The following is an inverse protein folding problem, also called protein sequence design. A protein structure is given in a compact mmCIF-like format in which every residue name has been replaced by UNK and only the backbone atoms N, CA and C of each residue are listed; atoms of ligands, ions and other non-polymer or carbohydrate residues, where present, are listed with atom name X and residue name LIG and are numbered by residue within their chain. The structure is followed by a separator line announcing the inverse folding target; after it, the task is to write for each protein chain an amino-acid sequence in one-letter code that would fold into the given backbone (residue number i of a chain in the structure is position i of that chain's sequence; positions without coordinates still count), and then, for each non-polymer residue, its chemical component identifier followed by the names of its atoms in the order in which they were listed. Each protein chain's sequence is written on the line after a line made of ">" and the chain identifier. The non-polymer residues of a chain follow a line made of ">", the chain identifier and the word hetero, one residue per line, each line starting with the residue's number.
data_IF_170466599271
#
_entry.id   IF_170466599271
#
_cell.length_a   1.000
_cell.length_b   1.000
_cell.length_c   1.000
_cell.angle_alpha   90.00
_cell.angle_beta   90.00
_cell.angle_gamma   90.00
#
_symmetry.space_group_name_H-M   'P 1'
#
loop_
_entity.id
_entity.type
_entity.pdbx_description
1 polymer ?
#
# COMPACT_ATOMS: atom_id res chain seq x y z
N UNK A 1 -11.18 49.50 -1.73
CA UNK A 1 -10.58 48.53 -0.69
C UNK A 1 -9.49 47.74 -1.63
N UNK A 2 -8.73 48.03 -0.45
CA UNK A 2 -7.36 47.65 -1.50
C UNK A 2 -6.94 45.71 -1.35
N UNK A 3 -7.01 45.44 -1.89
CA UNK A 3 -7.04 43.53 -2.20
C UNK A 3 -5.63 43.41 -1.23
N UNK A 4 -5.72 42.72 -0.05
CA UNK A 4 -4.48 42.29 0.86
C UNK A 4 -3.81 41.36 0.38
N UNK A 5 -2.46 41.49 -0.13
CA UNK A 5 -1.27 40.74 -0.85
C UNK A 5 -0.91 39.81 0.26
N UNK A 6 -0.69 38.88 0.02
CA UNK A 6 0.05 37.65 0.95
C UNK A 6 1.44 37.11 0.58
N UNK A 7 2.19 37.68 0.28
CA UNK A 7 3.49 38.11 -0.45
C UNK A 7 4.84 38.15 0.97
N UNK A 8 4.29 38.19 1.97
CA UNK A 8 5.12 38.37 3.27
C UNK A 8 4.58 37.52 4.28
N UNK A 9 4.47 35.69 3.84
CA UNK A 9 4.14 34.51 4.66
C UNK A 9 5.05 34.02 5.99
N UNK A 10 4.73 34.82 6.91
CA UNK A 10 5.87 34.56 8.65
C UNK A 10 6.12 32.80 8.64
N UNK A 11 5.74 32.30 8.13
CA UNK A 11 5.70 30.41 7.88
C UNK A 11 7.14 29.99 7.07
N UNK A 12 7.48 30.66 6.00
CA UNK A 12 8.40 30.48 5.45
C UNK A 12 9.91 30.60 5.96
N UNK A 13 9.60 31.42 7.61
CA UNK A 13 11.18 31.25 8.15
C UNK A 13 11.20 30.02 9.37
N UNK A 14 10.30 29.35 9.42
CA UNK A 14 9.99 28.12 10.22
C UNK A 14 10.23 26.56 9.49
N UNK A 15 10.49 26.80 8.43
CA UNK A 15 10.86 25.77 7.29
C UNK A 15 12.71 25.67 7.59
N UNK A 16 13.18 24.49 7.68
CA UNK A 16 14.49 24.52 7.84
C UNK A 16 14.60 23.80 6.42
N UNK A 17 15.06 24.30 5.48
CA UNK A 17 16.08 23.32 3.46
C UNK A 17 16.69 22.64 4.44
N UNK A 18 16.47 21.26 4.92
CA UNK A 18 17.46 20.60 4.74
C UNK A 18 18.16 20.35 3.58
N UNK A 19 19.80 20.68 3.27
CA UNK A 19 19.87 20.37 2.09
C UNK A 19 19.74 18.75 1.79
N UNK A 20 20.02 18.35 0.58
CA UNK A 20 19.53 17.48 0.27
C UNK A 20 21.17 16.33 -0.24
N UNK A 21 21.90 16.13 0.75
CA UNK A 21 22.93 14.91 0.83
C UNK A 21 22.38 14.00 -0.45
N UNK A 22 23.16 14.19 -1.32
CA UNK A 22 22.56 12.53 -2.29
C UNK A 22 23.65 11.55 -1.44
N UNK A 23 22.98 10.23 -0.71
CA UNK A 23 23.63 9.17 -0.57
C UNK A 23 23.88 8.21 -1.51
N UNK A 24 25.25 8.19 -1.79
CA UNK A 24 25.31 6.99 -3.00
C UNK A 24 25.15 5.74 -2.64
N UNK A 25 24.45 5.15 -2.86
CA UNK A 25 23.57 3.95 -2.52
C UNK A 25 24.74 2.83 -3.53
N UNK A 26 25.64 2.15 -3.40
CA UNK A 26 26.52 0.71 -3.60
C UNK A 26 25.33 -0.36 -4.60
N UNK A 27 25.41 -0.68 -5.49
CA UNK A 27 25.18 -2.06 -6.28
C UNK A 27 25.11 -3.16 -5.91
N UNK A 28 24.55 -3.66 -4.65
CA UNK A 28 24.85 -5.17 -4.51
C UNK A 28 23.84 -5.99 -5.20
N UNK A 29 24.33 -6.83 -6.66
CA UNK A 29 24.31 -8.64 -6.45
C UNK A 29 23.12 -8.31 -7.58
N UNK A 30 23.45 -8.94 -8.73
CA UNK A 30 22.80 -9.53 -10.01
C UNK A 30 22.29 -10.79 -9.74
N UNK A 31 21.15 -11.12 -9.83
CA UNK A 31 19.89 -12.09 -11.44
C UNK A 31 19.89 -13.19 -10.57
N UNK A 32 18.89 -13.78 -10.75
CA UNK A 32 18.60 -14.30 -12.43
C UNK A 32 17.37 -14.24 -12.84
N UNK A 33 17.34 -13.49 -14.31
CA UNK A 33 16.67 -13.73 -15.53
C UNK A 33 15.22 -13.61 -15.00
N UNK A 34 14.60 -12.75 -15.11
CA UNK A 34 12.79 -12.48 -15.59
C UNK A 34 12.91 -12.04 -17.20
N UNK A 35 12.80 -13.33 -18.05
CA UNK A 35 12.46 -12.66 -19.60
C UNK A 35 11.99 -11.33 -19.45
N UNK A 36 12.78 -10.48 -20.43
CA UNK A 36 12.19 -9.31 -20.42
C UNK A 36 11.30 -9.57 -21.47
N UNK A 37 9.91 -9.22 -20.83
CA UNK A 37 8.73 -8.62 -22.07
C UNK A 37 9.48 -7.84 -23.07
N UNK A 38 8.66 -8.10 -24.34
CA UNK A 38 9.92 -7.08 -25.41
C UNK A 38 9.05 -5.55 -25.31
N UNK A 39 10.25 -4.74 -25.30
CA UNK A 39 9.54 -3.20 -24.97
C UNK A 39 8.39 -2.61 -25.93
N UNK A 40 7.47 -2.54 -24.83
CA UNK A 40 6.70 -1.55 -25.36
C UNK A 40 5.36 -3.05 -25.41
N UNK A 41 5.51 -3.88 -24.52
CA UNK A 41 4.31 -5.03 -24.72
C UNK A 41 4.01 -4.94 -22.81
N UNK A 42 2.79 -4.08 -21.98
CA UNK A 42 2.45 -4.08 -21.03
C UNK A 42 1.81 -5.58 -21.15
N UNK A 43 2.57 -6.28 -19.95
CA UNK A 43 2.10 -7.65 -19.90
C UNK A 43 0.39 -7.29 -18.74
N UNK A 44 -0.36 -8.39 -19.20
CA UNK A 44 -1.86 -7.99 -19.07
C UNK A 44 -1.99 -7.53 -17.81
N UNK A 45 -2.55 -6.16 -17.55
CA UNK A 45 -2.59 -5.76 -15.52
C UNK A 45 -3.69 -6.79 -15.32
N UNK A 46 -4.65 -6.76 -15.85
CA UNK A 46 -4.89 -8.62 -15.12
C UNK A 46 -4.37 -9.54 -14.29
N UNK A 47 -3.31 -9.33 -14.40
CA UNK A 47 -2.30 -11.06 -14.07
C UNK A 47 -1.31 -10.26 -13.17
N UNK A 48 -1.26 -8.61 -12.95
CA UNK A 48 -0.20 -8.38 -12.18
C UNK A 48 -1.08 -7.74 -10.96
N UNK A 49 -0.95 -8.73 -9.85
CA UNK A 49 -2.08 -7.83 -8.50
C UNK A 49 -1.13 -7.35 -7.43
N UNK A 50 -0.42 -6.57 -8.20
CA UNK A 50 0.78 -5.59 -7.77
C UNK A 50 -0.07 -4.19 -6.92
N UNK A 51 -1.49 -4.07 -7.21
CA UNK A 51 -2.15 -2.74 -6.35
C UNK A 51 -3.37 -3.61 -5.71
N UNK A 52 -3.17 -3.40 -4.19
CA UNK A 52 -4.46 -3.38 -3.23
C UNK A 52 -5.50 -2.67 -3.53
N UNK A 53 -7.11 -3.34 -3.22
CA UNK A 53 -7.89 -2.49 -3.07
C UNK A 53 -8.77 -2.82 -2.14
N UNK A 54 -9.21 -1.62 -1.66
CA UNK A 54 -10.03 -1.31 -0.24
C UNK A 54 -11.52 -1.83 -0.50
N UNK A 55 -12.00 -2.68 0.59
CA UNK A 55 -13.39 -2.99 0.46
C UNK A 55 -14.12 -3.06 1.53
N UNK A 56 -15.34 -2.24 2.03
CA UNK A 56 -15.57 -1.81 2.91
C UNK A 56 -16.76 -2.85 3.23
N UNK A 57 -16.83 -3.53 4.53
CA UNK A 57 -18.21 -4.58 4.92
C UNK A 57 -18.58 -4.34 5.90
N UNK A 58 -19.94 -4.44 5.53
CA UNK A 58 -21.16 -4.27 6.77
C UNK A 58 -21.18 -5.72 7.65
N UNK A 59 -20.62 -5.49 8.92
CA UNK A 59 -20.95 -6.82 9.55
C UNK A 59 -22.20 -6.57 10.81
N UNK A 60 -22.60 -7.83 11.52
CA UNK A 60 -22.86 -7.56 12.34
C UNK A 60 -22.11 -7.42 13.86
N UNK A 61 -22.44 -6.94 14.69
CA UNK A 61 -21.18 -6.66 15.73
C UNK A 61 -21.30 -8.32 16.08
N UNK A 62 -21.79 -9.28 16.34
CA UNK A 62 -21.62 -10.52 16.80
C UNK A 62 -20.29 -10.86 15.93
N UNK A 63 -20.36 -11.29 14.27
CA UNK A 63 -19.23 -11.57 13.61
C UNK A 63 -18.37 -10.79 13.61
N UNK A 64 -18.28 -9.41 14.07
CA UNK A 64 -17.21 -8.62 13.94
C UNK A 64 -16.08 -9.01 14.86
N UNK A 65 -17.04 -9.58 16.31
CA UNK A 65 -16.20 -9.65 17.72
C UNK A 65 -15.40 -11.37 17.15
N UNK A 66 -16.18 -12.26 17.19
CA UNK A 66 -15.33 -13.30 16.69
C UNK A 66 -14.59 -13.50 15.81
N UNK A 67 -14.38 -12.64 14.64
CA UNK A 67 -13.34 -12.32 13.69
C UNK A 67 -12.24 -11.36 14.43
N UNK A 68 -12.38 -10.52 15.37
CA UNK A 68 -11.20 -10.17 16.07
C UNK A 68 -10.62 -10.98 16.73
N UNK A 69 -11.56 -11.83 17.57
CA UNK A 69 -11.40 -12.92 18.54
C UNK A 69 -9.89 -14.36 17.74
N UNK A 70 -10.62 -14.44 16.37
CA UNK A 70 -9.92 -15.58 15.42
C UNK A 70 -8.37 -14.86 15.27
N UNK A 71 -8.18 -13.17 14.66
CA UNK A 71 -7.03 -12.78 14.55
C UNK A 71 -6.35 -12.58 15.83
N UNK A 72 -6.50 -12.35 16.72
CA UNK A 72 -5.97 -12.20 18.11
C UNK A 72 -5.44 -14.06 18.08
N UNK A 73 -6.25 -14.95 18.14
CA UNK A 73 -5.33 -15.99 18.37
C UNK A 73 -4.47 -16.65 17.22
N UNK A 74 -4.74 -16.73 16.02
CA UNK A 74 -3.66 -16.79 15.20
C UNK A 74 -2.42 -15.47 15.04
N UNK A 75 -2.80 -14.35 15.80
CA UNK A 75 -1.55 -13.38 16.44
C UNK A 75 -1.62 -12.53 14.99
N UNK A 76 -2.17 -12.59 14.01
CA UNK A 76 -2.53 -11.34 12.69
C UNK A 76 -3.41 -10.59 12.79
N UNK A 77 -2.97 -9.91 11.81
CA UNK A 77 -4.17 -8.42 11.86
C UNK A 77 -5.33 -8.77 11.51
N UNK A 78 -6.27 -7.91 11.59
CA UNK A 78 -8.03 -8.34 11.65
C UNK A 78 -7.73 -8.06 9.84
N UNK A 79 -6.92 -7.54 9.33
CA UNK A 79 -6.93 -7.08 7.79
C UNK A 79 -6.34 -8.40 7.22
N UNK A 80 -5.27 -9.31 7.49
CA UNK A 80 -4.73 -10.38 7.62
C UNK A 80 -5.45 -11.22 7.25
N UNK A 81 -6.07 -11.57 8.58
CA UNK A 81 -7.37 -12.55 8.46
C UNK A 81 -8.60 -12.76 8.01
N UNK A 82 -8.83 -11.66 7.38
CA UNK A 82 -9.87 -11.57 6.66
C UNK A 82 -9.26 -12.08 5.45
N UNK A 83 -8.18 -11.60 4.90
CA UNK A 83 -7.67 -11.51 3.68
C UNK A 83 -7.70 -13.02 3.24
N UNK A 84 -6.95 -13.78 3.96
CA UNK A 84 -6.62 -14.83 4.41
C UNK A 84 -8.32 -16.17 4.26
N UNK A 85 -8.93 -15.79 5.05
CA UNK A 85 -10.29 -16.67 4.96
C UNK A 85 -11.10 -16.16 3.89
N UNK A 86 -10.71 -14.91 2.62
CA UNK A 86 -11.50 -15.09 1.65
C UNK A 86 -10.67 -15.52 0.85
N UNK A 87 -9.48 -15.14 0.26
CA UNK A 87 -8.53 -16.28 -0.70
C UNK A 87 -8.94 -17.50 -0.73
N UNK A 88 -8.99 -18.66 1.04
CA UNK A 88 -9.25 -19.87 0.99
C UNK A 88 -10.71 -20.03 0.65
N UNK A 89 -12.02 -19.40 1.17
CA UNK A 89 -13.14 -19.02 0.41
C UNK A 89 -13.20 -19.06 -1.03
N UNK A 90 -12.47 -18.51 -1.87
CA UNK A 90 -12.42 -18.62 -3.22
C UNK A 90 -11.10 -19.60 -4.04
N UNK A 91 -10.73 -19.74 -3.61
CA UNK A 91 -9.55 -20.94 -4.37
C UNK A 91 -10.22 -22.28 -4.66
N UNK A 92 -11.21 -22.34 -4.46
CA UNK A 92 -12.67 -23.39 -4.55
C UNK A 92 -13.22 -23.63 -5.74
N UNK A 93 -13.18 -22.27 -6.48
CA UNK A 93 -14.32 -22.18 -7.52
C UNK A 93 -13.61 -21.77 -9.38
N UNK A 94 -12.49 -22.69 -9.08
CA UNK A 94 -11.33 -22.60 -10.49
C UNK A 94 -11.86 -24.00 -10.83
#
# INVERSE_FOLDING_TARGET
>A
MAKKTFKDNPALQFISTAEEEEQEVTPEKKAPTTAKAPEGYKLNPLYVETKTKRLQLVLQPSLFDRVKKGAKQAGLSVNEYVHRILDEATKGEE
#
